data_IF_184516035787
#
_entry.id   IF_184516035787
#
_cell.length_a   1.000
_cell.length_b   1.000
_cell.length_c   1.000
_cell.angle_alpha   90.00
_cell.angle_beta   90.00
_cell.angle_gamma   90.00
#
_symmetry.space_group_name_H-M   'P 1'
#
loop_
_entity.id
_entity.type
_entity.pdbx_description
1 polymer ?
#
# COMPACT_ATOMS: atom_id res chain seq x y z
N UNK A 1 17.80 10.75 10.78
CA UNK A 1 17.46 10.45 9.19
C UNK A 1 16.18 9.17 9.39
N UNK A 2 15.20 9.34 8.46
CA UNK A 2 14.06 8.34 8.38
C UNK A 2 14.25 7.36 8.47
N UNK A 3 13.89 6.25 8.73
CA UNK A 3 14.25 4.91 8.71
C UNK A 3 13.54 4.39 7.41
N UNK A 4 14.13 4.22 5.83
CA UNK A 4 13.58 4.07 4.75
C UNK A 4 14.02 2.79 4.12
N UNK A 5 12.91 1.56 3.97
CA UNK A 5 13.31 0.56 3.01
C UNK A 5 14.01 0.87 2.04
N UNK A 6 15.20 0.32 1.76
CA UNK A 6 15.89 0.61 0.66
C UNK A 6 15.28 0.87 -0.23
N UNK A 7 15.61 1.29 -1.40
CA UNK A 7 15.04 1.07 -2.57
C UNK A 7 16.07 0.15 -3.29
N UNK A 8 15.32 -1.13 -4.02
CA UNK A 8 15.51 -2.11 -4.33
C UNK A 8 16.36 -1.61 -5.98
N UNK A 9 17.62 -2.17 -6.16
CA UNK A 9 18.29 -1.83 -7.54
C UNK A 9 17.10 -2.73 -8.43
N UNK A 10 17.19 -2.12 -10.12
CA UNK A 10 16.00 -2.05 -10.54
C UNK A 10 16.37 -3.61 -11.24
N UNK A 11 17.01 -4.50 -10.69
CA UNK A 11 17.89 -5.82 -10.74
C UNK A 11 17.53 -7.25 -10.66
N UNK A 12 16.52 -7.14 -9.79
CA UNK A 12 16.17 -8.27 -9.09
C UNK A 12 14.74 -8.67 -8.43
N UNK A 13 13.83 -7.76 -8.87
CA UNK A 13 12.79 -7.24 -8.02
C UNK A 13 11.50 -8.90 -9.05
N UNK A 14 11.65 -9.75 -7.86
CA UNK A 14 10.94 -10.80 -8.02
C UNK A 14 8.90 -10.50 -8.86
N UNK A 15 9.09 -10.59 -9.89
CA UNK A 15 8.09 -10.39 -10.86
C UNK A 15 6.97 -11.28 -10.09
N UNK A 16 5.54 -10.62 -9.63
CA UNK A 16 4.42 -11.35 -9.67
C UNK A 16 3.96 -12.05 -9.69
N UNK A 17 3.74 -13.34 -9.19
CA UNK A 17 3.26 -14.84 -9.28
C UNK A 17 1.60 -14.69 -8.73
N UNK A 18 0.89 -14.09 -9.36
CA UNK A 18 -0.85 -14.15 -8.85
C UNK A 18 -1.58 -15.30 -9.63
N UNK A 19 -1.58 -16.51 -8.52
CA UNK A 19 -2.49 -17.52 -8.85
C UNK A 19 -3.98 -17.54 -7.61
N UNK A 20 -3.30 -16.84 -6.85
CA UNK A 20 -4.60 -16.37 -5.14
C UNK A 20 -5.53 -14.65 -6.08
N UNK A 21 -6.82 -15.45 -6.17
CA UNK A 21 -8.04 -14.62 -5.96
C UNK A 21 -7.60 -13.92 -4.82
N UNK A 22 -7.10 -13.93 -3.32
CA UNK A 22 -7.23 -13.93 -2.26
C UNK A 22 -6.38 -12.17 -2.04
N UNK A 23 -6.96 -11.11 -1.36
CA UNK A 23 -6.31 -9.83 -1.09
C UNK A 23 -5.67 -9.96 0.31
N UNK A 24 -4.65 -9.34 0.45
CA UNK A 24 -3.99 -8.40 1.96
C UNK A 24 -5.39 -7.86 2.72
N UNK A 25 -5.39 -8.36 4.49
CA UNK A 25 -6.49 -7.81 4.99
C UNK A 25 -7.17 -6.32 4.45
N UNK A 26 -8.05 -5.77 4.42
CA UNK A 26 -8.56 -4.36 4.17
C UNK A 26 -7.91 -3.78 5.71
N UNK A 27 -8.13 -4.17 6.75
CA UNK A 27 -8.07 -3.37 7.79
C UNK A 27 -6.34 -3.12 8.33
N UNK A 28 -5.32 -4.03 7.69
CA UNK A 28 -3.88 -3.72 7.24
C UNK A 28 -3.76 -2.27 6.64
N UNK A 29 -4.69 -2.65 5.00
CA UNK A 29 -4.06 -1.54 4.23
C UNK A 29 -4.72 -0.44 4.95
N UNK A 30 -5.84 0.16 5.51
CA UNK A 30 -6.22 0.76 5.99
C UNK A 30 -5.42 1.96 7.16
N UNK A 31 -5.01 0.28 7.69
CA UNK A 31 -4.12 1.34 9.00
C UNK A 31 -2.26 1.39 8.30
N UNK A 32 -1.83 0.82 7.02
CA UNK A 32 -0.90 1.49 6.72
C UNK A 32 -1.15 2.98 5.97
N UNK A 33 -2.06 2.87 5.14
CA UNK A 33 -3.00 4.11 4.54
C UNK A 33 -2.57 5.17 5.61
N UNK A 34 -3.27 5.16 6.65
CA UNK A 34 -3.78 6.14 7.55
C UNK A 34 -1.81 6.78 7.55
N UNK A 35 -0.79 5.84 8.22
CA UNK A 35 0.27 6.15 8.79
C UNK A 35 1.25 7.08 7.67
N UNK A 36 0.55 6.81 6.29
CA UNK A 36 0.98 7.95 5.27
C UNK A 36 0.28 9.57 5.13
N UNK A 37 -0.65 9.21 5.83
CA UNK A 37 -0.85 10.84 6.13
C UNK A 37 0.43 11.99 6.78
N UNK A 38 0.15 12.77 5.17
CA UNK A 38 1.02 14.16 5.97
C UNK A 38 2.62 13.34 5.21
N UNK A 39 2.49 12.48 4.34
CA UNK A 39 3.48 12.73 3.27
C UNK A 39 3.28 13.68 2.31
N UNK A 40 4.27 14.30 1.77
CA UNK A 40 4.55 15.23 1.05
C UNK A 40 4.25 14.56 -0.69
N UNK A 41 3.14 15.49 -1.40
CA UNK A 41 3.32 15.45 -2.54
C UNK A 41 4.80 15.36 -3.50
N UNK A 42 4.44 14.17 -4.49
CA UNK A 42 6.08 13.85 -5.15
C UNK A 42 5.61 13.11 -6.36
N UNK A 43 5.83 13.73 -7.45
CA UNK A 43 5.71 12.99 -8.75
C UNK A 43 6.29 11.58 -8.74
N UNK A 44 5.88 10.81 -8.96
CA UNK A 44 6.44 9.08 -9.34
C UNK A 44 6.99 8.98 -8.00
N UNK A 45 7.03 9.96 -6.92
CA UNK A 45 7.71 9.78 -5.24
C UNK A 45 6.53 8.43 -4.64
N UNK A 46 7.12 7.74 -4.07
CA UNK A 46 6.19 6.54 -3.39
C UNK A 46 6.85 6.25 -2.03
N UNK A 47 7.34 6.74 -0.66
CA UNK A 47 7.84 6.75 -0.10
C UNK A 47 7.20 7.42 1.04
N UNK A 48 6.78 7.04 2.15
CA UNK A 48 6.08 7.52 3.47
C UNK A 48 7.10 8.34 3.88
N UNK A 49 6.59 9.64 4.07
CA UNK A 49 7.48 10.84 5.14
C UNK A 49 8.21 11.20 3.63
N UNK A 50 8.76 10.99 2.98
CA UNK A 50 9.72 11.67 1.48
C UNK A 50 8.95 12.84 0.50
N UNK A 51 8.02 11.39 0.12
CA UNK A 51 6.84 11.99 -0.87
C UNK A 51 6.54 10.93 -1.98
N UNK A 52 4.94 11.59 -2.32
CA UNK A 52 4.32 10.13 -2.33
C UNK A 52 3.38 11.02 -4.21
N UNK A 53 3.02 10.42 -5.19
CA UNK A 53 1.92 10.58 -6.06
C UNK A 53 0.42 9.79 -5.49
N UNK A 54 -0.36 9.64 -6.58
CA UNK A 54 -1.69 9.31 -5.95
C UNK A 54 -1.40 7.62 -6.10
N UNK A 55 -0.69 7.17 -7.04
CA UNK A 55 -0.25 5.64 -7.37
C UNK A 55 1.15 5.17 -6.46
N UNK A 56 1.89 6.52 -6.28
CA UNK A 56 3.08 6.33 -5.15
C UNK A 56 2.42 6.03 -3.61
N UNK A 57 1.30 6.16 -3.61
CA UNK A 57 0.63 5.69 -2.14
C UNK A 57 0.70 4.25 -2.24
N UNK A 58 -0.68 3.88 -3.34
CA UNK A 58 -0.36 1.98 -3.26
C UNK A 58 0.82 1.87 -3.50
N UNK A 59 1.66 2.01 -4.61
CA UNK A 59 3.18 1.35 -4.55
C UNK A 59 4.06 1.28 -3.31
N UNK A 60 3.71 2.01 -2.53
CA UNK A 60 4.39 2.25 -1.23
C UNK A 60 3.52 1.35 -0.12
N UNK A 61 2.74 1.24 -0.15
CA UNK A 61 1.55 0.35 0.45
C UNK A 61 1.99 -1.38 0.07
N UNK A 62 2.03 -1.05 -0.81
CA UNK A 62 2.27 -2.71 -1.39
C UNK A 62 3.58 -3.55 -1.10
N UNK A 63 4.83 -2.74 -1.03
CA UNK A 63 6.35 -2.16 -0.65
C UNK A 63 6.27 -2.97 0.59
N UNK A 64 5.38 -2.11 1.46
CA UNK A 64 5.49 -1.79 3.10
C UNK A 64 4.98 -3.53 4.00
N UNK A 65 3.61 -3.98 2.96
CA UNK A 65 2.99 -5.05 3.18
C UNK A 65 3.36 -6.17 2.57
N UNK A 66 3.81 -6.47 1.77
CA UNK A 66 4.75 -7.40 0.69
C UNK A 66 5.54 -7.67 0.38
N UNK A 67 6.67 -6.56 0.33
CA UNK A 67 7.85 -6.68 -0.17
C UNK A 67 7.70 -6.37 -1.55
N UNK A 68 6.89 -6.51 -2.25
CA UNK A 68 6.68 -6.68 -3.86
C UNK A 68 6.53 -5.16 -4.42
N UNK A 69 6.90 -5.35 -5.65
CA UNK A 69 6.62 -3.98 -6.54
C UNK A 69 5.76 -3.71 -7.46
N UNK A 70 4.85 -2.44 -7.35
CA UNK A 70 4.10 -1.86 -8.68
C UNK A 70 5.10 -1.04 -9.10
N UNK A 71 4.92 -1.42 -10.33
CA UNK A 71 5.22 -0.62 -11.28
C UNK A 71 5.06 0.68 -11.70
N UNK A 72 5.87 1.87 -11.71
CA UNK A 72 4.72 3.63 -11.79
C UNK A 72 4.45 3.75 -13.33
N UNK A 73 3.31 3.93 -13.71
CA UNK A 73 2.73 4.11 -14.88
C UNK A 73 3.35 4.78 -15.34
N UNK A 74 3.09 4.69 -16.75
CA UNK A 74 4.03 5.80 -17.67
C UNK A 74 3.22 6.80 -17.53
N UNK A 75 2.97 7.89 -16.80
CA UNK A 75 2.46 9.17 -16.52
C UNK A 75 3.52 10.22 -16.74
N UNK A 76 2.82 11.39 -17.50
CA UNK A 76 3.73 12.50 -17.65
C UNK A 76 2.87 13.63 -17.70
N UNK A 77 3.34 14.95 -17.51
CA UNK A 77 2.74 15.92 -17.04
C UNK A 77 1.45 16.45 -18.17
N UNK A 78 1.18 15.95 -19.24
CA UNK A 78 0.58 15.64 -20.34
C UNK A 78 -0.30 14.80 -19.87
N UNK A 79 -0.54 14.23 -19.05
CA UNK A 79 -1.90 12.90 -18.34
C UNK A 79 -3.12 13.61 -19.27
N UNK A 80 -3.46 14.42 -19.66
CA UNK A 80 -4.97 14.83 -20.21
C UNK A 80 -4.87 14.43 -21.81
N UNK A 81 -3.57 14.37 -22.42
CA UNK A 81 -3.42 14.25 -23.78
C UNK A 81 -3.23 12.92 -24.42
N UNK A 82 -2.36 12.23 -23.65
CA UNK A 82 -2.62 10.69 -23.53
C UNK A 82 -3.33 9.87 -23.95
N UNK A 83 -3.51 8.83 -24.81
CA UNK A 83 -4.58 7.60 -25.52
C UNK A 83 -4.19 6.60 -23.73
N UNK A 84 -5.24 5.77 -24.14
CA UNK A 84 -4.59 4.59 -22.96
C UNK A 84 -5.23 5.44 -21.38
N UNK A 85 -5.22 4.17 -21.06
CA UNK A 85 -5.62 4.09 -18.92
C UNK A 85 -4.66 3.12 -18.68
N UNK A 86 -3.26 4.01 -18.43
CA UNK A 86 -1.97 3.46 -17.56
C UNK A 86 -2.38 2.74 -16.27
N UNK A 87 -2.98 3.83 -15.30
CA UNK A 87 -3.37 3.48 -14.07
C UNK A 87 -3.74 2.18 -14.19
N UNK A 88 -5.59 1.76 -14.98
CA UNK A 88 -5.72 0.55 -14.62
C UNK A 88 -4.83 -0.77 -16.06
N UNK A 89 -4.12 -0.03 -16.49
CA UNK A 89 -3.20 -1.45 -17.10
C UNK A 89 -2.40 -1.79 -16.11
N UNK A 90 -1.74 -0.91 -14.93
CA UNK A 90 -0.74 -1.10 -14.59
C UNK A 90 -1.48 -2.10 -13.25
N UNK A 91 -2.70 -1.57 -12.64
CA UNK A 91 -4.05 -2.32 -12.16
C UNK A 91 -4.08 -3.96 -12.38
N UNK A 92 -5.08 -4.35 -13.31
CA UNK A 92 -5.13 -4.90 -14.16
C UNK A 92 -3.97 -6.23 -14.12
N UNK A 93 -2.58 -5.77 -14.26
CA UNK A 93 -1.40 -6.79 -14.45
C UNK A 93 -1.15 -7.01 -12.83
N UNK A 94 -1.21 -6.25 -11.77
CA UNK A 94 -1.02 -6.27 -10.70
C UNK A 94 -1.27 -6.85 -9.26
N UNK A 95 -3.06 -5.75 -10.04
CA UNK A 95 -3.75 -6.36 -8.74
C UNK A 95 -4.95 -6.84 -8.69
N UNK A 96 -6.39 -7.28 -7.53
CA UNK A 96 -7.12 -8.33 -7.76
C UNK A 96 -8.41 -7.12 -7.25
N UNK A 97 -9.42 -6.92 -8.65
CA UNK A 97 -10.66 -6.79 -8.49
C UNK A 97 -11.21 -7.26 -7.80
N UNK A 98 -12.04 -6.38 -7.11
CA UNK A 98 -12.88 -6.12 -5.97
C UNK A 98 -14.49 -5.84 -6.02
N UNK A 99 -15.31 -6.66 -5.76
CA UNK A 99 -17.04 -6.46 -6.31
C UNK A 99 -17.42 -5.16 -5.24
N UNK A 100 -17.00 -5.04 -4.02
CA UNK A 100 -17.65 -3.98 -3.09
C UNK A 100 -16.69 -2.91 -2.58
N UNK A 101 -17.19 -1.78 -2.69
CA UNK A 101 -16.52 -0.62 -1.74
C UNK A 101 -16.42 -0.79 -0.58
N UNK A 102 -14.73 -1.18 -0.06
CA UNK A 102 -15.15 -1.25 1.69
C UNK A 102 -13.67 -0.64 2.07
N UNK A 103 -13.64 -0.34 2.91
CA UNK A 103 -12.77 0.76 3.81
C UNK A 103 -11.46 -0.28 3.73
N UNK A 104 -9.98 0.40 3.32
CA UNK A 104 -8.85 -0.90 2.49
C UNK A 104 -9.01 -0.78 1.40
N UNK A 105 -10.04 -0.81 0.60
CA UNK A 105 -9.93 -1.33 -1.04
C UNK A 105 -9.29 0.16 -1.18
N UNK A 106 -8.47 -0.19 -2.77
CA UNK A 106 -8.69 1.12 -3.68
C UNK A 106 -9.31 0.93 -4.66
N UNK A 107 -10.12 2.71 -4.77
CA UNK A 107 -10.90 3.55 -5.85
C UNK A 107 -9.95 3.95 -6.66
N UNK A 108 -10.63 3.41 -8.13
CA UNK A 108 -10.10 4.49 -9.03
C UNK A 108 -11.09 5.62 -9.24
N UNK A 109 -10.83 6.80 -9.51
CA UNK A 109 -11.60 7.54 -10.10
C UNK A 109 -11.13 8.15 -11.49
N UNK A 110 -12.73 8.68 -12.06
CA UNK A 110 -12.29 9.01 -13.41
C UNK A 110 -12.04 10.71 -13.28
N UNK A 111 -11.42 11.51 -13.85
CA UNK A 111 -11.00 12.62 -13.98
C UNK A 111 -11.80 13.33 -14.89
N UNK A 112 -12.36 14.54 -14.77
CA UNK A 112 -13.54 14.84 -15.76
C UNK A 112 -14.16 13.35 -16.72
N UNK A 113 -14.49 13.46 -17.93
CA UNK A 113 -15.53 12.72 -18.95
C UNK A 113 -14.05 11.26 -19.33
N UNK A 114 -13.33 11.72 -19.52
CA UNK A 114 -12.38 10.60 -19.90
C UNK A 114 -11.48 9.72 -19.71
N UNK A 115 -10.74 10.03 -18.34
CA UNK A 115 -9.85 8.79 -17.94
C UNK A 115 -9.85 8.47 -16.42
N UNK A 116 -9.55 7.22 -15.77
CA UNK A 116 -9.01 6.94 -14.51
C UNK A 116 -8.02 7.40 -14.91
N UNK A 117 -7.59 8.54 -13.52
CA UNK A 117 -6.37 9.70 -13.49
C UNK A 117 -5.88 9.70 -12.30
N UNK A 118 -7.30 9.15 -11.29
CA UNK A 118 -6.45 9.25 -9.60
C UNK A 118 -7.28 8.17 -8.78
N UNK A 119 -6.56 7.70 -7.37
CA UNK A 119 -6.92 6.73 -6.86
C UNK A 119 -6.68 7.46 -5.35
N UNK A 120 -7.01 6.41 -4.86
CA UNK A 120 -7.68 6.62 -3.28
C UNK A 120 -7.47 4.93 -2.71
N UNK A 121 -7.02 5.10 -1.15
CA UNK A 121 -7.66 3.95 -0.36
C UNK A 121 -9.15 4.81 0.44
N UNK A 122 -10.16 3.65 0.13
CA UNK A 122 -11.22 3.64 1.08
C UNK A 122 -11.10 3.95 2.36
N UNK A 123 -11.50 4.60 3.22
CA UNK A 123 -11.43 5.08 4.79
C UNK A 123 -13.14 4.96 5.03
N UNK A 124 -13.49 4.39 6.45
CA UNK A 124 -14.35 4.63 6.79
C UNK A 124 -15.42 5.91 6.44
N UNK A 125 -14.42 7.08 6.10
CA UNK A 125 -14.82 8.45 6.44
C UNK A 125 -14.71 8.97 4.69
N UNK A 126 -14.16 8.33 3.93
CA UNK A 126 -13.72 8.88 2.50
C UNK A 126 -13.28 8.21 1.78
N UNK A 127 -12.17 8.65 1.23
CA UNK A 127 -10.57 8.38 0.91
C UNK A 127 -9.53 8.82 1.72
N UNK A 128 -8.26 7.98 1.65
CA UNK A 128 -6.72 8.51 1.52
C UNK A 128 -5.95 8.69 0.62
N UNK A 129 -5.98 9.61 0.05
CA UNK A 129 -5.42 9.68 -1.38
C UNK A 129 -3.71 10.95 -1.03
N UNK A 130 -2.90 11.04 -2.14
CA UNK A 130 -1.72 11.99 -2.74
C UNK A 130 -2.74 12.56 -3.04
N UNK A 131 -2.76 14.21 -2.76
CA UNK A 131 -3.58 15.29 -3.43
C UNK A 131 -2.35 16.33 -4.23
N UNK A 132 -2.36 16.81 -5.03
CA UNK A 132 -1.55 17.83 -5.23
C UNK A 132 -1.19 19.34 -4.38
N UNK A 133 -0.19 19.74 -4.17
CA UNK A 133 -0.30 20.85 -3.09
C UNK A 133 -0.63 20.33 -1.70
N UNK A 134 -1.10 19.11 -1.85
CA UNK A 134 -1.52 19.07 0.08
C UNK A 134 -0.81 17.41 0.15
N UNK A 135 0.12 16.88 -0.05
CA UNK A 135 0.42 15.38 -0.28
C UNK A 135 -0.65 14.68 0.31
N UNK A 136 -0.29 13.44 1.30
CA UNK A 136 -1.35 12.37 1.79
C UNK A 136 -2.13 13.35 2.42
N UNK A 137 -3.52 12.82 2.58
CA UNK A 137 -4.61 13.41 3.19
C UNK A 137 -5.67 12.50 3.49
N UNK A 138 -6.28 12.42 4.36
CA UNK A 138 -8.01 11.63 4.48
C UNK A 138 -8.97 13.02 3.92
N UNK A 139 -9.45 12.54 3.00
CA UNK A 139 -11.07 13.81 3.01
C UNK A 139 -12.36 12.65 3.16
N UNK A 140 -13.51 13.34 3.08
CA UNK A 140 -14.77 13.02 3.15
C UNK A 140 -15.00 12.51 1.70
N UNK A 141 -15.92 11.58 1.39
CA UNK A 141 -16.52 11.18 0.39
C UNK A 141 -17.31 12.34 -0.39
N UNK A 142 -17.96 13.30 -0.14
CA UNK A 142 -18.68 14.56 -0.52
C UNK A 142 -17.46 15.02 -1.98
N UNK A 143 -18.05 15.35 -3.26
CA UNK A 143 -17.35 15.71 -4.02
C UNK A 143 -16.13 15.44 -4.62
N UNK A 144 -16.48 13.39 -4.75
CA UNK A 144 -15.28 13.29 -5.22
C UNK A 144 -15.67 12.66 -6.65
N UNK A 145 -15.10 12.29 -7.46
CA UNK A 145 -15.96 12.12 -8.81
C UNK A 145 -16.13 10.53 -8.89
N UNK A 146 -16.94 10.28 -9.79
CA UNK A 146 -17.95 8.90 -9.64
C UNK A 146 -16.27 7.52 -10.09
N UNK A 147 -16.85 6.66 -8.91
CA UNK A 147 -16.10 5.69 -8.93
C UNK A 147 -15.90 4.90 -10.51
N UNK A 148 -15.03 4.05 -10.76
CA UNK A 148 -14.74 3.51 -12.11
C UNK A 148 -14.31 2.31 -11.61
N UNK A 149 -13.29 1.59 -10.68
CA UNK A 149 -13.17 0.12 -10.16
C UNK A 149 -12.38 0.23 -8.82
N UNK A 150 -12.57 -0.79 -8.21
CA UNK A 150 -12.02 -1.45 -7.28
C UNK A 150 -10.96 -2.89 -7.07
N UNK A 151 -9.82 -2.18 -6.30
CA UNK A 151 -9.16 -3.37 -6.84
C UNK A 151 -8.45 -4.01 -4.49
N UNK A 152 -7.86 -4.32 -5.04
CA UNK A 152 -7.41 -4.95 -3.30
C UNK A 152 -5.89 -5.56 -3.93
N UNK A 153 -4.75 -5.59 -2.82
CA UNK A 153 -3.72 -5.50 -3.14
C UNK A 153 -3.31 -7.25 -2.95
N UNK A 154 -2.79 -7.97 -3.72
CA UNK A 154 -2.76 -9.45 -4.01
C UNK A 154 -2.18 -9.95 -2.53
N UNK A 155 -2.74 -10.97 -1.90
CA UNK A 155 -1.76 -11.40 -0.34
C UNK A 155 -0.46 -12.45 -0.82
N UNK A 156 0.25 -11.98 0.03
CA UNK A 156 1.52 -12.50 -0.23
C UNK A 156 1.34 -14.36 0.44
N UNK A 157 2.22 -15.11 -0.54
CA UNK A 157 2.27 -16.71 0.03
C UNK A 157 2.30 -16.90 1.42
N UNK A 158 1.78 -17.88 1.66
CA UNK A 158 2.11 -18.25 3.11
C UNK A 158 1.36 -17.63 4.12
N UNK A 159 0.32 -16.21 3.48
CA UNK A 159 -0.33 -15.41 4.37
C UNK A 159 -1.76 -15.68 4.14
N UNK A 160 -2.93 -15.04 5.73
CA UNK A 160 -4.13 -15.91 5.87
C UNK A 160 -4.69 -13.99 5.37
N UNK A 161 -6.31 -13.98 4.83
CA UNK A 161 -6.65 -12.76 5.17
C UNK A 161 -6.85 -12.88 6.71
N UNK A 162 -7.15 -13.17 7.44
CA UNK A 162 -7.59 -13.31 9.07
C UNK A 162 -8.96 -13.07 8.64
N UNK A 163 -9.41 -12.26 9.83
CA UNK A 163 -10.88 -11.75 10.15
C UNK A 163 -10.94 -10.14 9.80
N UNK A 164 -12.73 -10.06 9.43
CA UNK A 164 -12.87 -8.90 8.91
C UNK A 164 -12.20 -7.56 9.49
N UNK A 165 -12.26 -7.83 11.13
CA UNK A 165 -12.91 -6.61 11.65
C UNK A 165 -10.82 -6.63 12.30
N UNK A 166 -9.75 -6.36 11.24
CA UNK A 166 -8.29 -6.41 11.88
C UNK A 166 -7.68 -4.82 12.37
N UNK A 167 -7.22 -4.47 13.17
CA UNK A 167 -6.93 -3.29 13.57
C UNK A 167 -5.14 -3.22 14.42
N UNK A 168 -4.27 -2.40 14.23
CA UNK A 168 -2.88 -2.57 14.40
C UNK A 168 -2.76 -3.12 15.89
N UNK A 169 -3.45 -2.59 16.77
CA UNK A 169 -3.67 -3.14 17.99
C UNK A 169 -3.95 -5.00 18.55
N UNK A 170 -4.57 -5.01 17.30
CA UNK A 170 -4.74 -6.73 17.32
C UNK A 170 -3.92 -7.66 16.69
N UNK A 171 -2.64 -6.66 15.73
CA UNK A 171 -1.75 -7.65 15.24
C UNK A 171 -0.66 -7.63 16.26
N UNK A 172 0.12 -8.65 16.16
CA UNK A 172 1.81 -8.68 16.72
C UNK A 172 2.65 -8.47 15.32
N UNK A 173 3.62 -7.73 15.83
CA UNK A 173 4.71 -7.89 14.28
C UNK A 173 6.14 -8.14 15.04
N UNK A 174 6.69 -9.61 14.46
CA UNK A 174 7.88 -10.82 14.59
C UNK A 174 9.02 -9.33 13.90
N UNK A 175 9.93 -8.74 14.03
CA UNK A 175 11.28 -8.76 12.98
C UNK A 175 12.22 -9.56 13.39
N UNK A 176 12.21 -10.80 12.13
CA UNK A 176 13.57 -11.39 11.43
C UNK A 176 14.52 -11.35 11.09
N UNK A 177 15.47 -11.98 10.84
CA UNK A 177 16.80 -11.39 10.46
C UNK A 177 16.68 -12.13 9.01
N UNK A 178 16.94 -11.60 7.55
CA UNK A 178 16.87 -12.32 6.62
C UNK A 178 18.66 -11.99 6.27
N UNK A 179 18.91 -12.87 4.84
CA UNK A 179 19.86 -12.81 4.08
C UNK A 179 20.31 -11.26 3.44
N UNK A 180 19.47 -10.26 4.26
CA UNK A 180 20.02 -9.09 3.41
C UNK A 180 19.44 -7.92 4.08
N UNK A 181 18.84 -7.83 5.88
CA UNK A 181 18.37 -7.46 6.46
C UNK A 181 17.21 -8.09 7.55
N UNK A 182 16.99 -7.07 7.74
CA UNK A 182 15.52 -7.47 8.40
C UNK A 182 13.75 -7.33 7.96
N UNK A 183 13.11 -8.39 8.25
CA UNK A 183 11.56 -8.22 7.88
C UNK A 183 10.67 -8.39 8.93
N UNK A 184 9.16 -7.81 8.69
CA UNK A 184 8.50 -8.15 9.58
C UNK A 184 7.39 -8.95 9.29
N UNK A 185 6.99 -9.69 10.25
CA UNK A 185 5.98 -10.93 9.86
C UNK A 185 4.88 -10.39 10.93
N UNK A 186 3.78 -10.17 10.06
CA UNK A 186 2.38 -9.76 10.91
C UNK A 186 1.38 -10.46 11.23
N UNK A 187 1.24 -10.79 12.26
CA UNK A 187 0.09 -11.62 12.67
C UNK A 187 -0.96 -11.57 13.55
N UNK A 188 -2.06 -12.06 13.44
CA UNK A 188 -3.10 -12.13 14.85
C UNK A 188 -2.34 -12.63 15.66
N UNK A 189 -2.53 -11.38 16.29
CA UNK A 189 -1.81 -11.47 18.09
C UNK A 189 -2.69 -12.50 18.82
N UNK A 190 -3.44 -13.33 18.84
CA UNK A 190 -4.08 -14.03 19.33
C UNK A 190 -4.15 -15.67 19.23
N UNK A 191 -3.78 -15.83 17.90
CA UNK A 191 -3.45 -16.78 17.00
C UNK A 191 -2.20 -17.31 15.99
N UNK A 192 -1.36 -16.07 16.65
CA UNK A 192 -0.47 -16.27 15.29
C UNK A 192 -0.75 -16.56 13.89
N UNK A 193 -2.15 -16.19 13.20
CA UNK A 193 -2.44 -16.06 12.08
C UNK A 193 -1.58 -15.65 11.08
N UNK A 194 -0.41 -16.04 10.17
CA UNK A 194 0.08 -14.88 9.14
C UNK A 194 -0.67 -14.14 8.82
N UNK A 195 -0.51 -12.88 8.43
CA UNK A 195 -1.80 -11.98 7.83
C UNK A 195 -1.12 -11.08 6.85
N UNK A 196 0.23 -10.66 7.12
CA UNK A 196 0.95 -10.41 6.17
C UNK A 196 2.88 -9.91 6.43
N UNK A 197 3.67 -10.13 5.53
CA UNK A 197 5.22 -10.10 5.56
C UNK A 197 5.98 -8.50 5.10
N UNK A 198 6.50 -7.73 5.56
CA UNK A 198 6.71 -6.64 5.15
C UNK A 198 8.12 -6.91 3.75
N UNK A 199 8.41 -5.89 3.08
CA UNK A 199 9.82 -5.25 2.83
C UNK A 199 10.99 -5.64 3.38
N UNK A 200 11.96 -5.97 2.74
CA UNK A 200 13.06 -5.77 3.69
C UNK A 200 13.84 -4.21 3.81
N UNK A 201 14.10 -4.62 5.18
CA UNK A 201 14.65 -3.28 6.05
C UNK A 201 15.80 -3.62 6.26
N UNK A 202 17.27 -2.55 5.93
CA UNK A 202 18.40 -2.69 6.35
C UNK A 202 19.12 -2.73 7.89
N UNK A 203 18.23 -2.51 8.72
CA UNK A 203 18.89 -2.81 10.06
C UNK A 203 17.03 -3.15 10.77
N UNK A 204 17.43 -4.35 12.38
CA UNK A 204 16.43 -4.30 12.69
C UNK A 204 15.60 -2.80 13.67
N UNK A 205 16.72 -1.99 13.94
CA UNK A 205 16.43 -0.34 14.80
C UNK A 205 15.63 -0.20 13.06
N UNK A 206 15.77 0.08 11.94
CA UNK A 206 14.99 0.94 10.80
C UNK A 206 13.56 0.23 10.68
N UNK A 207 13.55 -1.36 10.96
CA UNK A 207 12.32 -2.26 11.08
C UNK A 207 11.38 -1.35 12.05
N UNK A 208 11.92 -1.53 13.80
CA UNK A 208 10.74 -1.53 14.62
C UNK A 208 10.98 0.39 14.35
N UNK A 209 11.53 1.22 13.75
CA UNK A 209 11.29 2.55 13.54
C UNK A 209 10.21 3.26 12.52
N UNK A 210 10.20 2.20 11.31
CA UNK A 210 9.10 2.30 10.83
C UNK A 210 7.31 1.40 10.81
N UNK A 211 7.54 0.24 11.82
CA UNK A 211 6.75 -0.42 11.90
C UNK A 211 6.18 -0.15 13.21
N UNK A 212 6.64 0.55 14.29
CA UNK A 212 5.94 1.35 15.40
C UNK A 212 5.17 2.26 15.07
N UNK A 213 5.08 2.27 13.75
CA UNK A 213 4.05 3.51 13.49
C UNK A 213 2.99 3.92 12.95
N UNK A 214 2.80 2.34 13.00
CA UNK A 214 1.25 1.26 12.37
C UNK A 214 1.30 0.65 13.64
N UNK A 215 2.34 -0.43 14.02
CA UNK A 215 1.61 -1.20 15.45
C UNK A 215 2.30 -1.08 16.41
N UNK A 216 1.18 -0.92 17.36
CA UNK A 216 2.19 -0.84 19.03
C UNK A 216 2.46 -2.13 19.61
N UNK A 217 2.28 -3.32 18.96
CA UNK A 217 3.02 -4.57 19.54
C UNK A 217 4.02 -5.43 18.60
N UNK A 218 5.34 -4.99 18.86
CA UNK A 218 6.49 -5.01 18.27
C UNK A 218 7.06 -6.40 19.09
N UNK A 219 7.55 -7.43 18.46
CA UNK A 219 8.61 -8.47 19.13
C UNK A 219 9.92 -8.28 17.91
N UNK A 220 11.36 -9.26 18.27
CA UNK A 220 12.76 -9.14 17.68
C UNK A 220 12.87 -10.69 18.28
N UNK A 221 13.05 -11.26 17.04
CA UNK A 221 14.09 -12.85 16.90
C UNK A 221 15.83 -11.74 17.41
N UNK A 222 16.22 -12.56 18.38
CA UNK A 222 17.68 -12.69 18.62
C UNK A 222 18.57 -13.32 17.26
#
# INVERSE_FOLDING_TARGET
MPATIAPIKPGEAALLDFTSSKIINPGLVLAHARAWIGTPFVPQGDFRGAGADCVGLARGILRELSGKYLPAPAWRNDWAAVQGEPILDVLHANLVPVSAPKPGTIAVFRVGHKRAAHLGILSKRGIIHALDDHGVIEVARDGLPPLTSLWGFPVTEGCETGPDDISPNNCLVIICPCGGGYYGEITVMNDGTPLAQTGVFQSQRGAIDALSKVYPNIETVD
#
